data_IF_603139604272
#
_entry.id   IF_603139604272
#
_cell.length_a   1.000
_cell.length_b   1.000
_cell.length_c   1.000
_cell.angle_alpha   90.00
_cell.angle_beta   90.00
_cell.angle_gamma   90.00
#
_symmetry.space_group_name_H-M   'P 1'
#
loop_
_entity.id
_entity.type
_entity.pdbx_description
1 polymer ?
#
# COMPACT_ATOMS: atom_id res chain seq x y z
N UNK A 1 16.80 4.58 -17.61
CA UNK A 1 15.75 4.46 -18.14
C UNK A 1 14.65 4.08 -17.88
N UNK A 2 13.57 5.08 -17.73
CA UNK A 2 12.45 4.61 -17.70
C UNK A 2 11.89 3.75 -18.29
N UNK A 3 11.20 2.41 -17.42
CA UNK A 3 10.74 1.51 -17.76
C UNK A 3 9.25 1.15 -18.58
N UNK A 4 9.42 1.93 -19.70
CA UNK A 4 7.65 2.82 -19.90
C UNK A 4 6.06 1.21 -20.11
N UNK A 5 6.85 0.07 -20.56
CA UNK A 5 6.02 -1.13 -19.92
C UNK A 5 5.93 -1.65 -18.90
N UNK A 6 7.02 -1.47 -17.73
CA UNK A 6 6.85 -1.85 -16.52
C UNK A 6 5.70 -0.86 -16.29
N UNK A 7 5.74 0.59 -16.06
CA UNK A 7 5.24 1.09 -15.71
C UNK A 7 3.50 1.18 -15.74
N UNK A 8 3.33 1.29 -17.30
CA UNK A 8 2.31 0.95 -17.76
C UNK A 8 1.34 -0.53 -17.48
N UNK A 9 2.13 -1.63 -17.33
CA UNK A 9 1.87 -2.37 -16.58
C UNK A 9 0.95 -2.63 -15.33
N UNK A 10 2.03 -1.55 -14.36
CA UNK A 10 1.25 -1.29 -12.99
C UNK A 10 0.57 -0.73 -12.88
N UNK A 11 0.07 0.13 -13.06
CA UNK A 11 -0.71 1.13 -13.49
C UNK A 11 -2.54 0.98 -14.08
N UNK A 12 -2.05 -0.02 -15.04
CA UNK A 12 -3.16 -1.07 -15.82
C UNK A 12 -3.54 -1.98 -14.26
N UNK A 13 -2.79 -2.74 -13.99
CA UNK A 13 -3.06 -3.73 -12.70
C UNK A 13 -4.05 -2.84 -11.59
N UNK A 14 -2.83 -1.63 -11.01
CA UNK A 14 -3.50 -0.50 -10.20
C UNK A 14 -5.00 -0.01 -10.17
N UNK A 15 -5.13 0.26 -11.21
CA UNK A 15 -6.86 0.54 -12.03
C UNK A 15 -7.63 -0.56 -12.29
N UNK A 16 -7.25 -1.31 -12.70
CA UNK A 16 -7.86 -2.56 -11.87
C UNK A 16 -8.64 -2.81 -10.83
N UNK A 17 -7.45 -2.96 -9.72
CA UNK A 17 -7.52 -3.31 -8.42
C UNK A 17 -8.87 -2.39 -7.57
N UNK A 18 -8.63 -0.74 -8.49
CA UNK A 18 -9.27 0.23 -7.75
C UNK A 18 -11.27 0.30 -8.38
N UNK A 19 -11.08 -0.21 -9.79
CA UNK A 19 -12.73 -0.49 -10.32
C UNK A 19 -13.05 -1.66 -9.47
N UNK A 20 -12.85 -3.19 -9.37
CA UNK A 20 -13.50 -4.30 -8.59
C UNK A 20 -13.07 -3.86 -7.38
N UNK A 21 -13.01 -2.56 -6.83
CA UNK A 21 -13.13 -2.22 -5.01
C UNK A 21 -12.32 -3.17 -4.19
N UNK A 22 -11.09 -3.26 -4.43
CA UNK A 22 -10.24 -4.43 -3.53
C UNK A 22 -9.71 -3.33 -3.16
N UNK A 23 -9.46 -2.25 -2.99
CA UNK A 23 -8.35 -1.32 -2.68
C UNK A 23 -9.06 -0.07 -2.34
N UNK A 24 -8.53 0.92 -1.73
CA UNK A 24 -8.65 2.19 -1.07
C UNK A 24 -8.25 3.42 -2.09
N UNK A 25 -8.50 4.85 -2.58
CA UNK A 25 -8.13 5.68 -2.60
C UNK A 25 -6.52 5.91 -1.91
N UNK A 26 -6.65 6.23 -0.90
CA UNK A 26 -5.16 5.78 -0.21
C UNK A 26 -4.25 4.88 -0.48
N UNK A 27 -4.84 3.31 -0.87
CA UNK A 27 -3.84 2.65 -0.63
C UNK A 27 -3.40 2.42 -2.36
N UNK A 28 -4.34 2.92 -2.90
CA UNK A 28 -4.37 3.33 -4.43
C UNK A 28 -2.75 4.36 -4.69
N UNK A 29 -2.61 5.43 -3.71
CA UNK A 29 -1.44 6.44 -3.58
C UNK A 29 -0.22 5.43 -3.04
N UNK A 30 -0.14 5.30 -2.05
CA UNK A 30 0.73 3.99 -1.42
C UNK A 30 0.98 3.14 -2.60
N UNK A 31 0.13 2.41 -3.27
CA UNK A 31 0.93 1.42 -3.96
C UNK A 31 1.84 2.09 -5.51
N UNK A 32 1.35 3.31 -5.81
CA UNK A 32 1.70 4.14 -6.80
C UNK A 32 2.87 4.46 -5.96
N UNK A 33 3.38 5.30 -5.03
CA UNK A 33 4.91 5.21 -4.38
C UNK A 33 5.55 4.13 -4.51
N UNK A 34 5.46 3.19 -4.54
CA UNK A 34 6.48 1.95 -4.55
C UNK A 34 6.27 1.37 -5.97
N UNK A 35 5.60 1.98 -6.66
CA UNK A 35 5.88 1.22 -8.12
C UNK A 35 6.99 2.83 -8.82
N UNK A 36 6.65 3.83 -8.33
CA UNK A 36 8.06 5.20 -8.89
C UNK A 36 9.25 4.86 -7.86
N UNK A 37 8.96 4.42 -6.74
CA UNK A 37 10.08 4.13 -5.67
C UNK A 37 11.16 3.21 -6.00
N UNK A 38 10.23 2.18 -6.13
CA UNK A 38 11.30 0.45 -6.48
C UNK A 38 10.73 -0.16 -7.63
N UNK A 39 10.97 1.15 -8.67
CA UNK A 39 11.02 0.37 -10.29
C UNK A 39 12.52 -0.68 -10.38
N UNK A 40 13.45 -1.18 -9.90
CA UNK A 40 14.37 -1.76 -9.72
C UNK A 40 14.34 -3.20 -9.16
N UNK A 41 13.51 -3.28 -7.52
CA UNK A 41 13.17 -4.24 -7.02
C UNK A 41 11.88 -5.03 -7.47
N UNK A 42 10.99 -4.41 -8.39
CA UNK A 42 9.83 -5.30 -9.06
C UNK A 42 10.09 -5.96 -10.02
N UNK A 43 10.63 -7.27 -9.86
CA UNK A 43 11.17 -7.98 -10.73
C UNK A 43 10.08 -7.46 -12.54
N UNK A 44 10.67 -6.82 -13.69
CA UNK A 44 10.37 -6.54 -14.92
C UNK A 44 9.53 -7.33 -15.84
N UNK A 45 9.90 -8.90 -15.44
CA UNK A 45 8.77 -10.40 -16.28
C UNK A 45 7.93 -10.58 -15.29
N UNK A 46 7.19 -9.59 -14.49
CA UNK A 46 6.00 -10.49 -13.80
C UNK A 46 4.69 -9.88 -14.39
N UNK A 47 4.01 -10.67 -14.90
CA UNK A 47 2.36 -10.77 -15.63
C UNK A 47 1.03 -9.81 -14.58
N UNK A 48 0.46 -10.07 -15.16
CA UNK A 48 -0.57 -8.83 -14.43
C UNK A 48 -0.90 -9.51 -13.36
N UNK A 49 -1.28 -11.02 -13.02
CA UNK A 49 -1.91 -11.77 -12.41
C UNK A 49 -0.49 -11.62 -10.96
N UNK A 50 0.51 -11.92 -11.03
CA UNK A 50 1.67 -11.73 -10.26
C UNK A 50 1.76 -10.23 -9.68
N UNK A 51 1.74 -9.52 -10.33
CA UNK A 51 1.44 -7.77 -10.07
C UNK A 51 0.54 -7.94 -9.09
N UNK A 52 -1.06 -8.24 -9.75
CA UNK A 52 -2.46 -8.32 -8.58
C UNK A 52 -1.58 -8.28 -7.41
N UNK A 53 -0.98 -9.93 -7.44
CA UNK A 53 -0.89 -10.53 -5.87
C UNK A 53 0.20 -10.07 -5.22
N UNK A 54 1.37 -9.02 -5.70
CA UNK A 54 2.51 -8.32 -5.13
C UNK A 54 1.42 -7.43 -4.51
N UNK A 55 1.18 -6.76 -5.58
CA UNK A 55 0.13 -5.04 -4.64
C UNK A 55 -0.82 -5.62 -3.61
N UNK A 56 -1.57 -6.73 -3.68
CA UNK A 56 -2.77 -7.58 -2.38
C UNK A 56 -1.42 -7.42 -1.44
N UNK A 57 -0.35 -8.48 -1.44
CA UNK A 57 0.65 -8.26 -0.36
C UNK A 57 0.63 -7.15 0.47
N UNK A 58 1.47 -6.07 -0.41
CA UNK A 58 2.15 -4.61 -0.16
C UNK A 58 0.64 -4.12 0.89
N UNK A 59 -0.61 -3.95 0.20
CA UNK A 59 -1.63 -3.58 1.13
C UNK A 59 -2.16 -4.08 2.29
N UNK A 60 -1.82 -5.69 2.55
CA UNK A 60 -2.03 -6.58 3.58
C UNK A 60 -1.08 -6.08 4.72
N UNK A 61 0.13 -5.52 4.22
CA UNK A 61 1.33 -5.34 5.09
C UNK A 61 1.18 -3.92 5.73
N UNK A 62 0.68 -3.15 4.59
CA UNK A 62 0.39 -1.44 5.15
C UNK A 62 -0.71 -1.69 6.16
N UNK A 63 -2.03 -2.41 5.78
CA UNK A 63 -3.54 -2.10 6.87
C UNK A 63 -2.54 -2.78 8.04
N UNK A 64 -1.73 -3.77 8.03
CA UNK A 64 -1.41 -4.51 9.41
C UNK A 64 -0.54 -2.84 10.30
N UNK A 65 0.47 -2.52 9.62
CA UNK A 65 1.08 -1.38 10.12
C UNK A 65 0.31 -0.19 10.55
N UNK A 66 -0.91 0.19 9.68
CA UNK A 66 -1.51 1.19 10.45
C UNK A 66 -2.37 0.70 11.67
N UNK A 67 -2.54 -0.39 11.48
CA UNK A 67 -3.04 -0.96 12.63
C UNK A 67 -2.72 -1.14 13.73
N UNK A 68 -1.36 -1.48 13.76
CA UNK A 68 -0.32 -1.14 14.97
C UNK A 68 -0.42 0.33 15.34
N UNK A 69 -0.09 1.32 14.64
CA UNK A 69 0.02 2.31 14.76
C UNK A 69 -0.55 2.99 15.51
N UNK A 70 -2.34 2.60 14.93
CA UNK A 70 -3.26 2.58 15.66
C UNK A 70 -3.44 2.48 17.10
N UNK A 71 -3.12 0.94 17.82
CA UNK A 71 -3.44 0.55 18.41
C UNK A 71 -2.16 1.52 19.47
N UNK A 72 -0.85 2.24 19.06
CA UNK A 72 0.09 2.46 19.94
C UNK A 72 -0.89 3.98 20.13
N UNK A 73 -1.37 4.14 19.30
CA UNK A 73 -1.68 5.89 19.86
C UNK A 73 -3.21 5.92 20.26
N UNK A 74 -3.68 4.56 20.57
CA UNK A 74 -4.51 4.42 21.68
C UNK A 74 -4.09 4.43 22.87
N UNK A 75 -2.89 4.08 22.76
CA UNK A 75 -1.90 3.21 23.91
C UNK A 75 -1.90 5.42 25.11
N UNK A 76 -1.83 5.85 23.76
CA UNK A 76 -1.36 7.40 24.82
C UNK A 76 -2.38 8.05 24.94
N UNK A 77 -3.64 8.14 24.85
CA UNK A 77 -4.59 8.52 25.32
C UNK A 77 -5.07 7.81 26.25
N UNK A 78 -4.73 6.99 27.38
CA UNK A 78 -5.08 6.26 28.49
C UNK A 78 -4.35 6.44 29.27
N UNK A 79 -3.18 7.17 29.53
CA UNK A 79 -2.45 7.84 30.54
C UNK A 79 -2.21 9.31 30.77
N UNK A 80 -3.70 9.90 30.07
CA UNK A 80 -3.62 11.67 30.78
C UNK A 80 -4.47 11.78 31.31
N UNK A 81 -5.46 11.05 32.36
CA UNK A 81 -6.74 11.47 33.04
C UNK A 81 -6.94 10.77 34.63
N UNK A 82 -5.22 11.40 35.31
CA UNK A 82 -5.35 10.99 36.60
C UNK A 82 -4.24 12.06 36.95
N UNK A 83 -4.83 13.56 37.22
CA UNK A 83 -3.98 14.30 38.02
C UNK A 83 -5.54 15.11 38.65
N UNK A 84 -6.26 14.55 39.38
CA UNK A 84 -7.35 15.40 40.16
C UNK A 84 -6.66 16.10 40.97
N UNK A 85 -6.38 16.83 40.91
CA UNK A 85 -5.89 17.89 41.91
C UNK A 85 -6.80 18.59 43.61
#
# INVERSE_FOLDING_TARGET
MMNEFFYRICFQTLRTLCELKLITNQEKLYLKEIVVQNQFEIPENLDANQLSLFFLFQIKQYRRELQIKNSELLIIDEETDEEQV
#
